data_IF_485864602218
#
_entry.id   IF_485864602218
#
_cell.length_a   1.000
_cell.length_b   1.000
_cell.length_c   1.000
_cell.angle_alpha   90.00
_cell.angle_beta   90.00
_cell.angle_gamma   90.00
#
_symmetry.space_group_name_H-M   'P 1'
#
loop_
_entity.id
_entity.type
_entity.pdbx_description
1 polymer ?
#
# COMPACT_ATOMS: atom_id res chain seq x y z
N UNK A 1 6.86 18.36 13.57
CA UNK A 1 5.37 17.90 12.85
C UNK A 1 4.39 17.92 14.24
N UNK A 2 3.30 18.63 14.13
CA UNK A 2 2.45 18.81 15.04
C UNK A 2 0.91 18.20 14.79
N UNK A 3 0.67 17.12 14.95
CA UNK A 3 -0.73 16.64 14.90
C UNK A 3 -1.95 17.07 15.92
N UNK A 4 -2.95 17.02 15.39
CA UNK A 4 -4.21 17.55 15.40
C UNK A 4 -5.08 16.77 15.54
N UNK A 5 -6.34 16.09 16.14
CA UNK A 5 -7.37 15.72 16.16
C UNK A 5 -7.37 14.06 16.36
N UNK A 6 -7.99 13.46 15.01
CA UNK A 6 -8.03 12.21 14.52
C UNK A 6 -6.02 11.47 14.14
N UNK A 7 -5.42 12.68 13.62
CA UNK A 7 -4.01 12.20 13.03
C UNK A 7 -2.96 11.85 14.60
N UNK A 8 -3.42 13.07 15.51
CA UNK A 8 -2.90 12.33 16.66
C UNK A 8 -3.65 11.16 17.61
N UNK A 9 -4.35 10.81 17.47
CA UNK A 9 -5.00 9.72 18.45
C UNK A 9 -4.32 8.74 17.40
N UNK A 10 -4.19 8.51 15.48
CA UNK A 10 -3.46 7.66 15.08
C UNK A 10 -2.16 7.32 15.76
N UNK A 11 -1.38 8.55 15.77
CA UNK A 11 0.10 8.33 16.25
C UNK A 11 0.32 7.98 17.60
N UNK A 12 -0.68 8.12 18.39
CA UNK A 12 -0.90 7.60 19.71
C UNK A 12 -0.95 6.33 19.71
N UNK A 13 -2.00 5.95 19.01
CA UNK A 13 -2.50 4.22 18.88
C UNK A 13 -1.25 3.26 18.76
N UNK A 14 -0.74 3.95 17.44
CA UNK A 14 0.26 3.53 17.07
C UNK A 14 2.19 3.58 18.12
N UNK A 15 1.96 4.34 19.05
CA UNK A 15 3.37 4.58 20.08
C UNK A 15 2.87 3.48 20.99
N UNK A 16 1.62 3.81 21.66
CA UNK A 16 1.02 2.71 22.35
C UNK A 16 1.21 1.06 21.49
N UNK A 17 1.51 0.57 20.91
CA UNK A 17 1.33 -0.64 20.05
C UNK A 17 2.50 -0.90 20.33
N UNK A 18 3.85 -0.07 19.65
CA UNK A 18 5.04 0.12 19.74
C UNK A 18 6.04 -0.27 21.39
N UNK A 19 5.11 0.65 21.92
CA UNK A 19 5.73 0.58 23.55
C UNK A 19 5.27 -0.94 24.37
N UNK A 20 4.13 -1.71 23.88
CA UNK A 20 3.96 -2.68 24.18
C UNK A 20 5.06 -3.51 24.00
N UNK A 21 5.70 -3.33 22.64
CA UNK A 21 6.84 -4.41 22.18
C UNK A 21 8.22 -3.90 22.50
N UNK A 22 8.12 -2.84 22.80
CA UNK A 22 9.55 -2.23 22.96
C UNK A 22 9.23 -1.03 24.68
N UNK A 23 9.30 -1.48 25.50
CA UNK A 23 8.93 -0.97 26.66
C UNK A 23 9.64 -0.52 27.46
N UNK A 24 11.04 0.02 27.02
CA UNK A 24 12.21 1.28 28.06
C UNK A 24 11.67 2.21 27.20
N UNK A 25 10.79 2.44 26.14
CA UNK A 25 10.53 3.73 25.34
C UNK A 25 9.08 4.33 25.55
N UNK A 26 8.90 5.44 26.42
CA UNK A 26 7.28 5.53 26.94
C UNK A 26 6.79 5.74 25.37
N UNK A 27 5.49 5.93 25.58
CA UNK A 27 4.37 6.51 24.79
C UNK A 27 4.60 8.02 24.20
N UNK A 28 4.35 8.61 25.57
CA UNK A 28 5.56 9.98 25.03
C UNK A 28 6.72 10.58 24.31
N UNK A 29 7.76 9.87 24.97
CA UNK A 29 9.09 9.79 24.08
C UNK A 29 8.85 9.64 22.82
N UNK A 30 8.17 8.30 22.34
CA UNK A 30 7.85 7.56 21.45
C UNK A 30 7.09 8.86 20.07
N UNK A 31 5.89 9.43 20.85
CA UNK A 31 5.00 10.74 19.84
C UNK A 31 5.92 11.63 19.84
N UNK A 32 6.47 12.10 20.82
CA UNK A 32 7.31 13.53 20.54
C UNK A 32 8.93 12.90 19.29
N UNK A 33 9.38 11.76 19.19
CA UNK A 33 10.56 11.67 18.42
C UNK A 33 9.50 10.57 17.58
N UNK A 34 9.25 10.98 16.49
CA UNK A 34 8.78 10.04 15.91
C UNK A 34 9.82 9.30 14.76
N UNK A 35 11.24 10.21 14.80
CA UNK A 35 12.22 9.34 14.46
C UNK A 35 12.40 7.93 14.55
N UNK A 36 11.87 8.12 15.80
CA UNK A 36 12.41 6.39 16.83
C UNK A 36 11.51 6.05 16.98
N UNK A 37 10.17 6.50 17.00
CA UNK A 37 9.08 5.83 16.14
C UNK A 37 8.99 4.69 14.91
N UNK A 38 9.13 5.61 13.98
CA UNK A 38 9.46 4.99 12.99
C UNK A 38 10.44 3.59 12.79
N UNK A 39 11.74 4.06 13.28
CA UNK A 39 12.42 2.97 13.30
C UNK A 39 12.12 2.06 14.02
N UNK A 40 11.43 2.07 14.72
CA UNK A 40 10.53 0.56 15.49
C UNK A 40 9.43 0.33 15.01
N UNK A 41 9.00 0.65 14.36
CA UNK A 41 7.79 0.43 13.53
C UNK A 41 8.18 -0.34 12.37
N UNK A 42 9.54 -0.06 11.58
CA UNK A 42 9.79 -0.65 10.44
C UNK A 42 10.25 -2.13 10.74
N UNK A 43 11.08 -2.33 12.30
CA UNK A 43 11.36 -3.36 13.18
C UNK A 43 10.53 -4.39 13.20
N UNK A 44 9.64 -3.95 13.43
CA UNK A 44 8.01 -4.36 13.96
C UNK A 44 7.10 -5.07 12.85
N UNK A 45 6.77 -5.95 13.51
CA UNK A 45 5.43 -6.45 12.93
C UNK A 45 3.99 -6.09 12.93
N UNK A 46 3.48 -4.66 12.46
CA UNK A 46 2.96 -4.34 12.92
C UNK A 46 1.22 -4.89 12.27
N UNK A 47 0.57 -5.24 13.84
CA UNK A 47 -1.26 -5.16 13.46
C UNK A 47 -1.75 -3.86 13.14
N UNK A 48 -1.85 -3.60 11.92
CA UNK A 48 -2.86 -2.76 11.60
C UNK A 48 -4.44 -3.03 11.67
N UNK A 49 -4.73 -3.93 12.09
CA UNK A 49 -6.01 -4.27 12.47
C UNK A 49 -6.18 -4.03 13.60
N UNK A 50 -5.86 -4.31 14.54
CA UNK A 50 -5.90 -4.21 15.73
C UNK A 50 -5.66 -3.09 16.60
N UNK A 51 -4.69 -2.10 16.03
CA UNK A 51 -4.66 -1.04 16.27
C UNK A 51 -6.06 0.42 15.42
N UNK A 52 -6.17 0.00 14.35
CA UNK A 52 -6.89 0.49 13.96
C UNK A 52 -8.46 0.50 14.54
N UNK A 53 -9.08 -0.70 15.29
CA UNK A 53 -9.83 -0.80 15.83
C UNK A 53 -10.08 -0.25 17.25
N UNK A 54 -8.84 -0.28 17.43
CA UNK A 54 -8.73 0.50 19.14
C UNK A 54 -8.93 2.03 19.03
N UNK A 55 -9.12 3.09 17.84
CA UNK A 55 -9.34 4.08 17.65
C UNK A 55 -10.74 4.47 16.84
N UNK A 56 -11.18 3.08 16.58
CA UNK A 56 -12.26 3.49 15.58
C UNK A 56 -11.95 3.67 14.07
N UNK A 57 -11.29 3.61 13.49
CA UNK A 57 -10.60 3.60 11.78
C UNK A 57 -10.62 2.85 11.01
N UNK A 58 -10.75 2.54 9.83
CA UNK A 58 -10.53 1.69 9.32
C UNK A 58 -9.19 1.54 8.92
N UNK A 59 -8.07 -0.11 9.07
CA UNK A 59 -7.26 -0.49 8.86
C UNK A 59 -6.99 0.10 7.43
N UNK A 60 -7.38 0.12 6.44
CA UNK A 60 -6.51 1.32 5.46
C UNK A 60 -6.69 2.55 5.51
N UNK A 61 -7.48 2.65 6.39
CA UNK A 61 -7.26 4.67 6.70
C UNK A 61 -5.98 4.76 7.21
N UNK A 62 -5.84 3.99 8.26
CA UNK A 62 -4.57 4.28 9.23
C UNK A 62 -3.06 4.03 8.51
N UNK A 63 -3.68 2.68 7.69
CA UNK A 63 -2.11 2.28 7.43
C UNK A 63 -1.60 3.15 5.80
N UNK A 64 -2.80 3.73 5.05
CA UNK A 64 -2.08 4.42 4.06
C UNK A 64 -1.97 5.99 4.53
N UNK A 65 -2.45 6.74 6.11
CA UNK A 65 -2.33 7.63 6.43
C UNK A 65 -0.90 7.33 6.97
N UNK A 66 -0.39 6.40 7.87
CA UNK A 66 1.13 6.10 8.19
C UNK A 66 1.97 6.15 6.97
N UNK A 67 1.87 5.80 6.23
CA UNK A 67 3.17 5.19 4.50
C UNK A 67 2.90 6.56 3.69
N UNK A 68 2.03 7.04 3.68
CA UNK A 68 1.92 8.00 2.89
C UNK A 68 1.80 9.80 3.21
N UNK A 69 0.98 9.58 4.40
CA UNK A 69 0.76 11.30 4.92
C UNK A 69 1.80 11.44 6.01
N UNK A 70 1.94 10.36 6.90
CA UNK A 70 2.83 10.64 8.26
C UNK A 70 4.38 10.98 7.72
N UNK A 71 4.66 9.29 7.08
CA UNK A 71 6.13 9.42 6.31
C UNK A 71 6.33 10.25 5.81
N UNK A 72 5.98 10.53 4.91
CA UNK A 72 6.21 11.88 4.06
C UNK A 72 6.21 13.20 4.76
N UNK A 73 5.69 13.80 6.09
CA UNK A 73 5.81 14.82 6.48
C UNK A 73 6.80 14.71 7.15
N UNK A 74 7.79 13.65 7.59
CA UNK A 74 9.03 13.39 8.25
C UNK A 74 9.68 13.79 7.52
N UNK A 75 9.98 12.36 6.42
CA UNK A 75 11.17 12.45 5.83
C UNK A 75 10.99 13.40 4.76
N UNK A 76 10.69 14.85 5.03
CA UNK A 76 10.38 16.03 3.93
C UNK A 76 12.25 16.38 3.89
N UNK A 77 12.90 15.73 3.87
CA UNK A 77 14.29 15.59 2.91
C UNK A 77 13.90 15.47 1.51
N UNK A 78 13.12 16.36 0.87
CA UNK A 78 12.89 16.40 -0.54
C UNK A 78 13.78 16.59 -1.03
N UNK A 79 13.89 15.53 -2.06
CA UNK A 79 15.07 15.30 -3.18
C UNK A 79 15.55 16.32 -3.64
N UNK A 80 16.76 17.06 -4.19
CA UNK A 80 16.58 17.96 -4.58
C UNK A 80 16.36 18.08 -6.01
N UNK A 81 16.76 19.41 -6.03
CA UNK A 81 16.90 19.61 -8.21
C UNK A 81 17.59 18.43 -8.69
N UNK A 82 19.35 18.63 -7.94
CA UNK A 82 20.05 18.13 -8.88
C UNK A 82 20.48 16.66 -8.62
N UNK A 83 19.91 16.08 -7.22
CA UNK A 83 19.40 14.59 -7.17
C UNK A 83 18.27 13.55 -8.32
N UNK A 84 17.28 14.91 -8.63
CA UNK A 84 16.03 15.01 -9.58
C UNK A 84 16.95 14.50 -11.17
N UNK A 85 18.24 15.44 -11.54
CA UNK A 85 18.73 15.63 -12.01
C UNK A 85 19.38 14.32 -12.44
N UNK A 86 20.47 13.71 -11.45
CA UNK A 86 21.04 13.14 -11.49
C UNK A 86 20.40 12.09 -11.58
N UNK A 87 19.32 11.63 -10.83
CA UNK A 87 18.33 10.03 -11.01
C UNK A 87 17.46 10.42 -12.80
N UNK A 88 17.41 11.61 -12.94
CA UNK A 88 17.07 11.42 -14.96
C UNK A 88 17.90 11.19 -15.60
N UNK A 89 19.32 11.51 -15.67
CA UNK A 89 20.36 11.25 -16.25
C UNK A 89 20.77 9.90 -16.21
N UNK A 90 21.17 9.02 -15.12
CA UNK A 90 21.05 8.02 -14.49
C UNK A 90 19.70 7.43 -15.63
N UNK A 91 18.44 7.43 -15.13
CA UNK A 91 17.70 6.56 -16.11
C UNK A 91 17.81 6.99 -17.97
N UNK A 92 18.02 7.66 -18.26
CA UNK A 92 18.70 7.94 -19.83
C UNK A 92 19.49 7.52 -20.29
N UNK A 93 20.49 7.07 -19.69
CA UNK A 93 21.84 6.35 -19.87
C UNK A 93 21.73 4.96 -19.32
N UNK A 94 20.78 4.04 -18.42
CA UNK A 94 20.36 2.84 -18.43
C UNK A 94 19.06 2.30 -19.53
N UNK A 95 18.66 3.46 -20.07
CA UNK A 95 17.91 3.16 -21.00
C UNK A 95 18.62 2.65 -22.58
N UNK A 96 19.38 3.80 -22.46
CA UNK A 96 20.79 3.45 -23.93
C UNK A 96 21.40 2.11 -23.96
N UNK A 97 21.70 2.10 -22.70
CA UNK A 97 22.45 0.42 -21.87
C UNK A 97 21.13 -1.04 -22.00
N UNK A 98 20.43 -0.43 -21.69
CA UNK A 98 19.83 -1.55 -21.94
C UNK A 98 19.02 -2.13 -20.08
N UNK A 99 19.89 -1.19 -19.32
CA UNK A 99 20.31 -1.87 -17.85
C UNK A 99 18.71 -1.56 -16.85
N UNK A 100 17.94 -0.64 -17.31
CA UNK A 100 16.32 -0.21 -17.02
C UNK A 100 15.35 -1.59 -17.01
N UNK A 101 15.67 -2.62 -18.04
CA UNK A 101 15.28 -4.18 -17.89
C UNK A 101 15.53 -4.70 -16.84
N UNK A 102 15.84 -4.67 -16.12
CA UNK A 102 16.66 -5.26 -15.00
C UNK A 102 15.39 -5.12 -13.56
N UNK A 103 14.67 -5.99 -13.73
CA UNK A 103 13.68 -6.12 -12.34
C UNK A 103 13.87 -5.54 -10.98
N UNK A 104 15.57 -5.91 -10.94
CA UNK A 104 16.14 -4.97 -9.75
C UNK A 104 16.93 -3.79 -9.70
N UNK A 105 16.56 -2.58 -11.36
CA UNK A 105 17.08 -1.56 -11.88
C UNK A 105 16.88 -0.44 -10.61
N UNK A 106 15.79 -0.58 -9.75
CA UNK A 106 15.29 0.38 -9.36
C UNK A 106 15.83 0.81 -7.94
N UNK A 107 16.23 -0.50 -7.21
CA UNK A 107 17.37 -0.86 -6.23
C UNK A 107 18.58 -0.47 -6.14
N UNK A 108 19.34 -0.96 -7.72
CA UNK A 108 20.32 -0.06 -7.98
C UNK A 108 20.50 1.24 -8.18
N UNK A 109 19.39 1.29 -8.37
CA UNK A 109 19.16 3.30 -8.67
C UNK A 109 19.45 4.06 -7.66
N UNK A 110 18.64 3.51 -6.60
CA UNK A 110 18.34 4.16 -5.16
C UNK A 110 20.12 3.79 -4.66
N UNK A 111 20.85 2.56 -4.91
CA UNK A 111 22.07 2.57 -4.09
C UNK A 111 22.84 3.05 -4.34
N UNK A 112 22.92 3.52 -6.14
CA UNK A 112 23.84 4.24 -6.61
C UNK A 112 24.01 5.72 -5.97
N UNK A 113 22.50 6.64 -6.74
CA UNK A 113 22.85 8.04 -6.33
C UNK A 113 22.19 8.05 -4.28
N UNK A 114 21.76 7.21 -3.99
CA UNK A 114 21.47 7.85 -2.67
C UNK A 114 22.12 7.13 -1.57
N UNK A 115 23.62 6.84 -1.81
CA UNK A 115 23.89 5.15 -1.43
C UNK A 115 24.35 5.91 0.36
N UNK A 116 24.86 7.14 0.63
CA UNK A 116 24.93 8.77 1.71
C UNK A 116 23.87 9.11 2.34
N UNK A 117 22.41 8.47 1.94
CA UNK A 117 21.43 9.20 2.44
C UNK A 117 20.27 8.63 2.10
N UNK A 118 19.74 8.19 3.40
CA UNK A 118 18.73 7.77 4.07
C UNK A 118 17.27 8.20 2.95
N UNK A 119 17.03 7.87 2.07
CA UNK A 119 16.33 8.14 1.10
C UNK A 119 14.49 7.41 1.55
N UNK A 120 13.46 8.04 1.96
CA UNK A 120 12.60 7.30 2.24
C UNK A 120 11.59 6.63 0.92
N UNK A 121 11.81 5.36 0.83
CA UNK A 121 11.02 4.32 0.34
C UNK A 121 9.71 5.04 -1.10
N UNK A 122 8.52 5.76 -0.33
CA UNK A 122 7.92 6.40 -0.63
C UNK A 122 8.21 7.74 -1.63
N UNK A 123 9.22 8.55 -1.17
CA UNK A 123 9.64 9.57 -1.63
C UNK A 123 10.76 9.27 -3.37
N UNK A 124 11.31 8.52 -2.81
CA UNK A 124 12.25 7.56 -4.11
C UNK A 124 11.12 6.94 -5.39
N UNK A 125 10.05 6.33 -4.73
CA UNK A 125 9.14 5.58 -5.68
C UNK A 125 8.36 6.41 -6.34
N UNK A 126 7.69 7.52 -5.53
CA UNK A 126 7.43 9.10 -6.45
C UNK A 126 7.99 9.40 -7.30
N UNK A 127 9.74 9.93 -6.81
CA UNK A 127 10.31 11.06 -7.61
C UNK A 127 10.41 9.76 -9.15
N UNK A 128 10.71 8.77 -8.87
CA UNK A 128 10.97 8.10 -10.18
C UNK A 128 9.81 7.66 -10.96
N UNK A 129 8.93 7.56 -10.24
CA UNK A 129 7.75 7.57 -11.39
C UNK A 129 7.05 8.26 -12.35
N UNK A 130 7.40 9.69 -11.40
CA UNK A 130 7.44 11.14 -12.26
C UNK A 130 8.16 11.27 -13.14
N UNK A 131 9.60 11.00 -12.69
CA UNK A 131 10.72 11.06 -13.87
C UNK A 131 10.03 10.72 -14.70
N UNK A 132 9.80 9.14 -14.75
CA UNK A 132 8.96 7.97 -15.96
C UNK A 132 8.15 8.44 -16.70
N UNK A 133 7.24 8.84 -16.00
CA UNK A 133 6.17 10.06 -16.92
C UNK A 133 6.21 11.15 -17.44
N UNK A 134 7.75 11.89 -17.76
CA UNK A 134 8.26 12.97 -18.58
C UNK A 134 8.29 12.44 -19.90
N UNK A 135 7.96 13.27 -20.86
CA UNK A 135 8.36 13.11 -22.19
C UNK A 135 9.16 12.70 -22.58
N UNK A 136 10.56 13.15 -22.01
CA UNK A 136 12.01 13.20 -22.63
C UNK A 136 12.42 11.39 -22.52
N UNK A 137 11.86 10.81 -20.98
CA UNK A 137 12.14 9.29 -20.67
C UNK A 137 11.17 9.08 -21.54
N UNK A 138 10.17 8.62 -21.74
CA UNK A 138 8.62 8.16 -22.32
C UNK A 138 9.62 8.09 -23.65
N UNK A 139 10.01 9.13 -25.12
CA UNK A 139 10.48 9.19 -25.81
C UNK A 139 11.76 8.47 -26.01
N UNK A 140 12.61 8.23 -24.87
CA UNK A 140 13.54 7.63 -25.05
C UNK A 140 13.68 6.42 -24.93
N UNK A 141 12.31 5.42 -24.29
CA UNK A 141 12.06 4.07 -24.11
C UNK A 141 11.41 3.99 -25.48
N UNK A 142 10.50 4.33 -25.99
CA UNK A 142 10.38 4.36 -27.62
C UNK A 142 11.14 4.21 -28.35
N UNK A 143 11.91 5.42 -28.21
CA UNK A 143 12.85 4.97 -29.63
C UNK A 143 13.80 4.25 -29.34
N UNK A 144 14.22 3.50 -28.29
CA UNK A 144 14.98 2.52 -28.05
C UNK A 144 14.45 0.81 -27.98
N UNK A 145 12.78 0.86 -27.86
CA UNK A 145 12.22 -0.21 -28.06
C UNK A 145 12.18 -0.94 -26.37
N UNK A 146 12.22 -0.45 -25.20
CA UNK A 146 12.56 -1.18 -24.40
C UNK A 146 11.29 -1.36 -23.60
N UNK A 147 11.50 -3.16 -23.29
CA UNK A 147 10.37 -3.60 -22.57
C UNK A 147 10.61 -3.61 -20.76
N UNK A 148 9.99 -2.80 -19.83
CA UNK A 148 9.83 -2.11 -18.58
C UNK A 148 9.27 -3.43 -17.90
N UNK A 149 9.68 -4.51 -17.03
CA UNK A 149 9.36 -5.43 -16.49
C UNK A 149 8.09 -4.71 -15.52
N UNK A 150 7.35 -5.40 -15.50
CA UNK A 150 5.52 -4.92 -15.61
C UNK A 150 5.53 -5.59 -13.42
N UNK A 151 6.09 -5.23 -12.64
CA UNK A 151 5.68 -5.67 -11.80
C UNK A 151 4.05 -6.45 -11.12
N UNK A 152 3.04 -5.74 -11.95
CA UNK A 152 1.99 -6.34 -11.51
C UNK A 152 1.79 -7.85 -12.09
N UNK A 153 2.64 -8.55 -13.10
CA UNK A 153 1.93 -9.65 -13.41
C UNK A 153 2.23 -10.64 -13.06
N UNK A 154 3.03 -11.24 -11.29
CA UNK A 154 2.92 -12.16 -10.80
C UNK A 154 2.22 -12.49 -9.54
N UNK A 155 0.73 -12.84 -10.16
CA UNK A 155 -0.24 -13.29 -9.57
C UNK A 155 -1.37 -13.61 -9.70
N UNK A 156 -1.47 -14.09 -10.84
CA UNK A 156 -2.46 -14.68 -11.87
C UNK A 156 -1.70 -16.22 -12.25
N UNK A 157 -2.38 -17.45 -12.00
CA UNK A 157 -2.07 -18.78 -12.23
C UNK A 157 -0.58 -19.43 -11.37
N UNK A 158 -1.72 -20.07 -9.86
CA UNK A 158 -1.21 -21.57 -9.81
C UNK A 158 -2.02 -21.71 -8.55
N UNK A 159 -3.59 -22.29 -9.01
CA UNK A 159 -4.47 -22.88 -8.33
C UNK A 159 -4.92 -23.83 -9.07
N UNK A 160 -3.84 -24.70 -9.55
CA UNK A 160 -4.31 -26.13 -10.11
C UNK A 160 -4.64 -26.78 -9.05
N UNK A 161 -6.37 -26.69 -8.79
CA UNK A 161 -7.37 -27.95 -7.98
C UNK A 161 -7.46 -28.86 -8.93
N UNK A 162 -7.14 -29.54 -9.36
CA UNK A 162 -8.17 -30.72 -10.12
C UNK A 162 -8.71 -31.46 -9.06
N UNK A 163 -9.84 -31.06 -9.12
CA UNK A 163 -11.15 -32.50 -8.84
C UNK A 163 -11.84 -32.51 -10.10
N UNK A 164 -12.40 -33.98 -9.60
CA UNK A 164 -12.94 -35.02 -11.15
C UNK A 164 -14.56 -34.11 -12.05
N UNK A 165 -15.02 -34.30 -12.76
CA UNK A 165 -16.22 -34.35 -13.02
C UNK A 165 -17.06 -35.61 -12.53
N UNK A 166 -17.57 -34.65 -12.05
CA UNK A 166 -19.17 -35.50 -11.77
C UNK A 166 -20.14 -34.35 -11.45
N UNK A 167 -21.31 -33.94 -12.70
CA UNK A 167 -22.13 -33.33 -12.32
C UNK A 167 -23.69 -34.26 -12.18
N UNK A 168 -24.21 -34.07 -10.89
CA UNK A 168 -25.75 -34.13 -11.18
C UNK A 168 -26.58 -32.70 -11.53
N UNK A 169 -27.42 -32.78 -12.66
CA UNK A 169 -28.13 -31.86 -13.22
C UNK A 169 -29.40 -31.48 -12.03
N UNK A 170 -29.00 -30.57 -11.77
CA UNK A 170 -30.33 -29.22 -10.64
C UNK A 170 -31.21 -28.65 -11.83
N UNK A 171 -32.51 -29.49 -11.63
CA UNK A 171 -33.76 -28.77 -12.23
C UNK A 171 -34.13 -27.07 -12.03
N UNK A 172 -34.11 -26.24 -12.81
CA UNK A 172 -34.49 -24.90 -12.60
C UNK A 172 -36.31 -24.62 -12.20
N UNK A 173 -36.38 -24.90 -10.59
CA UNK A 173 -37.80 -24.87 -10.37
C UNK A 173 -38.18 -23.20 -10.33
N UNK A 174 -38.70 -22.51 -11.34
CA UNK A 174 -39.07 -21.10 -11.42
C UNK A 174 -39.83 -21.17 -9.92
N UNK A 175 -39.94 -20.31 -8.91
CA UNK A 175 -40.33 -19.57 -7.89
C UNK A 175 -41.80 -19.35 -8.56
N UNK A 176 -42.65 -20.11 -7.93
CA UNK A 176 -44.15 -20.02 -8.45
C UNK A 176 -45.02 -18.72 -7.30
N UNK A 177 -45.19 -17.73 -7.82
CA UNK A 177 -45.68 -16.31 -7.06
C UNK A 177 -46.84 -16.20 -6.21
N UNK A 178 -47.85 -17.33 -6.47
CA UNK A 178 -48.82 -17.76 -6.02
C UNK A 178 -48.33 -18.30 -4.71
N UNK A 179 -47.67 -19.59 -4.17
CA UNK A 179 -47.18 -19.67 -3.09
C UNK A 179 -46.76 -19.00 -1.96
N UNK A 180 -45.96 -17.56 -2.51
CA UNK A 180 -45.49 -16.51 -1.92
C UNK A 180 -47.03 -15.76 -0.97
N UNK A 181 -47.59 -15.46 -2.01
CA UNK A 181 -49.03 -14.54 -1.64
C UNK A 181 -49.89 -15.41 -0.57
N UNK A 182 -49.81 -16.82 -0.87
CA UNK A 182 -50.50 -17.62 -0.01
C UNK A 182 -49.80 -17.53 1.38
N UNK A 183 -48.65 -17.42 1.65
CA UNK A 183 -48.22 -17.46 2.88
C UNK A 183 -47.78 -15.95 3.58
N UNK A 184 -48.18 -15.21 2.91
CA UNK A 184 -48.02 -13.59 3.18
C UNK A 184 -49.32 -13.48 3.84
N UNK A 185 -50.45 -13.81 3.23
CA UNK A 185 -51.78 -13.94 3.71
C UNK A 185 -52.05 -14.76 5.04
N UNK A 186 -51.70 -15.98 5.27
CA UNK A 186 -51.52 -16.32 6.58
C UNK A 186 -50.39 -15.44 7.66
N UNK A 187 -49.83 -15.00 7.22
CA UNK A 187 -48.96 -14.16 8.32
C UNK A 187 -49.43 -12.78 8.95
N UNK A 188 -50.32 -12.37 7.82
CA UNK A 188 -51.32 -11.36 8.26
C UNK A 188 -52.93 -11.88 8.92
N UNK A 189 -53.07 -12.61 8.96
CA UNK A 189 -54.36 -13.12 9.59
C UNK A 189 -53.58 -13.36 11.02
N UNK A 190 -52.75 -13.75 11.27
CA UNK A 190 -51.92 -14.44 12.83
C UNK A 190 -51.97 -12.85 13.91
N UNK A 191 -51.88 -11.84 13.29
CA UNK A 191 -51.42 -10.45 13.69
C UNK A 191 -52.44 -9.85 14.16
N UNK A 192 -53.90 -10.46 13.73
CA UNK A 192 -55.07 -9.62 14.23
C UNK A 192 -56.18 -9.86 14.96
N UNK A 193 -55.33 -11.15 15.74
CA UNK A 193 -56.22 -11.64 17.76
C UNK A 193 -55.41 -10.94 18.41
#
# INVERSE_FOLDING_TARGET
IIYEGEELEMVQAIAKYINKKFPQYTITELTLDLQLLDSLVEKSKMNWNSIAESISVTRNKLYHWYNETHLRRQFSSKMTQDEKQAMTSYILLSINNREIEDANFQQKLKQQIFKDKNIHRVEFSMVFNNIMRTKIVKNAIQKRNINIPNKRKADQHTNAFDLPQNEPAIDNQTLNLESIMATLSSILNDCKK
#
